data_IF_053221388663
#
_entry.id   IF_053221388663
#
_cell.length_a   1.000
_cell.length_b   1.000
_cell.length_c   1.000
_cell.angle_alpha   90.00
_cell.angle_beta   90.00
_cell.angle_gamma   90.00
#
_symmetry.space_group_name_H-M   'P 1'
#
loop_
_entity.id
_entity.type
_entity.pdbx_description
1 polymer ?
#
# COMPACT_ATOMS: atom_id res chain seq x y z
N UNK A 1 10.17 30.48 12.17
CA UNK A 1 11.03 29.11 12.10
C UNK A 1 9.63 28.20 12.85
N UNK A 2 8.79 27.52 12.44
CA UNK A 2 7.69 26.94 13.72
C UNK A 2 8.05 25.29 13.54
N UNK A 3 8.66 24.75 14.46
CA UNK A 3 8.37 23.35 14.29
C UNK A 3 7.36 22.79 14.67
N UNK A 4 6.82 22.06 13.66
CA UNK A 4 5.29 22.00 13.67
C UNK A 4 5.63 20.32 13.94
N UNK A 5 5.03 19.99 15.51
CA UNK A 5 5.30 18.97 16.19
C UNK A 5 4.54 17.28 15.56
N UNK A 6 5.39 16.52 14.90
CA UNK A 6 4.60 15.70 14.06
C UNK A 6 3.78 14.52 15.29
N UNK A 7 2.48 14.66 14.58
CA UNK A 7 1.79 13.44 15.63
C UNK A 7 2.11 11.78 16.02
N UNK A 8 2.17 11.53 17.01
CA UNK A 8 3.03 10.08 16.79
C UNK A 8 2.17 8.91 16.08
N UNK A 9 1.20 9.33 15.80
CA UNK A 9 0.06 8.81 14.71
C UNK A 9 -1.05 9.02 13.78
N UNK A 10 -0.36 9.60 12.81
CA UNK A 10 -1.63 10.07 11.85
C UNK A 10 -3.05 9.43 10.92
N UNK A 11 -3.63 10.15 11.54
CA UNK A 11 -4.95 9.80 11.10
C UNK A 11 -5.17 8.82 10.08
N UNK A 12 -5.93 7.99 9.73
CA UNK A 12 -5.32 6.90 8.79
C UNK A 12 -6.35 7.27 7.15
N UNK A 13 -6.96 8.28 7.96
CA UNK A 13 -7.76 9.53 6.59
C UNK A 13 -6.93 9.97 5.56
N UNK A 14 -5.28 9.84 6.41
CA UNK A 14 -4.00 11.09 6.03
C UNK A 14 -2.98 9.97 5.00
N UNK A 15 -3.29 8.68 5.46
CA UNK A 15 -2.92 7.52 4.83
C UNK A 15 -2.98 6.99 3.20
N UNK A 16 -2.30 6.43 2.52
CA UNK A 16 -2.95 5.76 1.08
C UNK A 16 -2.06 4.58 1.08
N UNK A 17 -2.21 3.58 0.59
CA UNK A 17 -1.37 2.01 0.15
C UNK A 17 -0.83 1.84 -1.40
N UNK A 18 -0.07 2.53 -1.54
CA UNK A 18 0.61 2.09 -3.23
C UNK A 18 0.91 0.41 -3.04
N UNK A 19 0.48 0.64 -4.53
CA UNK A 19 0.34 -1.06 -4.54
C UNK A 19 1.44 -1.85 -5.54
N UNK A 20 1.53 -2.88 -5.77
CA UNK A 20 2.73 -3.62 -6.93
C UNK A 20 4.21 -2.83 -6.97
N UNK A 21 4.76 -2.02 -5.60
CA UNK A 21 6.06 -1.58 -5.79
C UNK A 21 7.14 -2.97 -5.29
N UNK A 22 8.12 -3.21 -5.58
CA UNK A 22 8.81 -4.45 -5.85
C UNK A 22 9.36 -4.40 -4.36
N UNK A 23 9.21 -5.73 -3.62
CA UNK A 23 9.90 -5.81 -2.22
C UNK A 23 10.73 -5.77 -1.87
N UNK A 24 12.01 -5.38 -3.06
CA UNK A 24 13.70 -5.15 -2.93
C UNK A 24 13.82 -4.05 -2.82
N UNK A 25 12.96 -3.08 -3.54
CA UNK A 25 12.89 -1.29 -3.23
C UNK A 25 12.85 -1.26 -1.40
N UNK A 26 13.79 -0.37 -1.69
CA UNK A 26 13.43 0.27 0.14
C UNK A 26 12.44 1.45 -0.06
N UNK A 27 11.80 1.47 1.11
CA UNK A 27 10.26 2.41 0.77
C UNK A 27 10.70 3.69 1.13
N UNK A 28 11.80 3.87 1.99
CA UNK A 28 11.90 5.40 2.43
C UNK A 28 12.58 5.83 1.05
N UNK A 29 13.74 5.28 0.21
CA UNK A 29 14.09 6.35 -0.78
C UNK A 29 12.76 6.00 -2.06
N UNK A 30 12.17 5.23 -1.82
CA UNK A 30 11.31 5.50 -2.71
C UNK A 30 9.90 6.73 -2.20
N UNK A 31 9.94 7.25 -1.29
CA UNK A 31 9.27 8.39 -0.69
C UNK A 31 9.70 9.49 -1.18
N UNK A 32 11.16 9.12 -0.74
CA UNK A 32 11.99 10.78 -1.00
C UNK A 32 11.71 11.21 -2.47
N UNK A 33 11.70 10.00 -3.20
CA UNK A 33 11.47 10.71 -4.75
C UNK A 33 10.39 10.85 -4.53
N UNK A 34 9.47 10.27 -4.20
CA UNK A 34 7.88 11.08 -4.33
C UNK A 34 7.46 12.50 -4.10
N UNK A 35 8.51 12.39 -2.67
CA UNK A 35 8.21 13.84 -2.19
C UNK A 35 8.95 15.06 -2.88
N UNK A 36 9.81 14.89 -3.82
CA UNK A 36 10.18 15.72 -4.96
C UNK A 36 8.88 16.02 -5.55
N UNK A 37 7.90 15.65 -5.93
CA UNK A 37 6.51 15.81 -6.53
C UNK A 37 5.28 16.34 -5.58
N UNK A 38 5.26 15.19 -4.37
CA UNK A 38 4.42 15.36 -3.50
C UNK A 38 4.71 16.06 -1.77
N UNK A 39 5.12 17.60 -1.62
CA UNK A 39 6.19 17.83 -0.31
C UNK A 39 5.31 17.72 0.63
N UNK A 40 3.92 16.94 0.52
CA UNK A 40 3.45 17.11 1.82
C UNK A 40 3.30 15.71 2.48
N UNK A 41 4.03 14.76 1.51
CA UNK A 41 4.44 13.37 1.78
C UNK A 41 5.58 13.73 3.30
N UNK A 42 5.01 12.43 4.18
CA UNK A 42 5.87 12.64 5.67
C UNK A 42 6.85 10.95 5.59
N UNK A 43 6.46 10.21 5.38
CA UNK A 43 6.94 9.05 5.07
C UNK A 43 6.06 8.29 4.43
N UNK A 44 7.26 7.38 3.97
CA UNK A 44 6.47 5.71 3.71
C UNK A 44 6.97 4.56 3.94
N UNK A 45 6.17 3.60 4.60
CA UNK A 45 6.16 2.23 5.45
C UNK A 45 6.39 1.07 4.36
N UNK A 46 6.81 0.28 4.35
CA UNK A 46 6.55 -0.99 3.51
C UNK A 46 5.78 -1.68 4.46
N UNK A 47 4.70 -2.71 3.88
CA UNK A 47 3.95 -3.40 4.87
C UNK A 47 4.63 -4.98 4.99
N UNK A 48 3.66 -5.38 6.04
CA UNK A 48 4.74 -6.90 5.82
C UNK A 48 3.81 -7.63 6.52
N UNK A 49 3.56 -9.18 6.33
CA UNK A 49 2.50 -10.38 6.26
C UNK A 49 2.72 -10.01 7.91
N UNK A 50 1.87 -11.47 8.56
CA UNK A 50 2.46 -11.79 10.11
C UNK A 50 3.74 -13.07 9.48
N UNK A 51 4.27 -12.92 10.26
CA UNK A 51 5.88 -13.26 10.08
C UNK A 51 7.14 -12.53 9.54
N UNK A 52 6.79 -11.10 9.13
CA UNK A 52 7.77 -10.12 8.95
C UNK A 52 8.30 -10.33 7.50
N UNK A 53 7.48 -11.46 6.25
CA UNK A 53 7.53 -11.35 4.89
C UNK A 53 7.24 -9.75 4.48
N UNK A 54 7.99 -8.94 3.75
CA UNK A 54 7.41 -7.57 3.22
C UNK A 54 6.42 -8.04 1.98
N UNK A 55 5.53 -7.52 1.81
CA UNK A 55 4.66 -7.11 0.95
C UNK A 55 5.18 -6.04 -0.21
N UNK A 56 4.29 -6.30 -1.60
CA UNK A 56 4.19 -5.45 -2.48
C UNK A 56 3.09 -4.11 -2.49
N UNK A 57 3.15 -3.72 -1.15
CA UNK A 57 3.14 -2.40 -0.82
C UNK A 57 3.61 -1.71 0.31
N UNK A 58 3.45 -0.03 -0.20
CA UNK A 58 3.62 0.84 0.62
C UNK A 58 2.88 1.58 1.19
N UNK A 59 2.52 2.10 2.94
CA UNK A 59 1.82 2.56 3.04
C UNK A 59 2.39 4.06 3.10
N UNK A 60 1.56 5.06 2.82
CA UNK A 60 2.28 6.33 2.21
C UNK A 60 1.71 7.97 3.53
N UNK A 61 2.23 8.24 4.18
CA UNK A 61 1.29 9.53 5.24
C UNK A 61 1.61 10.93 4.80
N UNK A 62 0.48 11.49 4.70
CA UNK A 62 0.99 12.84 4.47
C UNK A 62 0.17 13.36 5.48
N UNK A 63 0.71 15.02 5.07
CA UNK A 63 0.39 16.05 5.76
C UNK A 63 -0.88 16.88 5.71
N UNK A 64 -1.53 17.01 4.51
CA UNK A 64 -2.64 17.59 3.80
C UNK A 64 -3.69 16.34 3.53
N UNK A 65 -4.81 16.51 3.89
CA UNK A 65 -6.14 15.37 3.10
C UNK A 65 -6.76 15.89 2.32
N UNK A 66 -6.24 17.50 1.49
CA UNK A 66 -6.87 17.88 0.15
C UNK A 66 -5.74 17.74 -0.68
N UNK A 67 -4.77 17.65 -0.72
CA UNK A 67 -3.78 17.04 -2.27
C UNK A 67 -3.94 15.55 -2.21
N UNK A 68 -4.32 14.51 -0.87
CA UNK A 68 -4.52 13.48 -0.82
C UNK A 68 -6.04 12.38 -1.66
N UNK A 69 -6.88 14.00 -1.64
CA UNK A 69 -8.45 12.89 -1.78
C UNK A 69 -8.10 13.53 -3.81
N UNK A 70 -7.44 14.51 -4.03
CA UNK A 70 -7.18 14.52 -4.97
C UNK A 70 -5.99 13.60 -5.96
N UNK A 71 -5.29 13.19 -5.33
CA UNK A 71 -4.23 12.13 -5.27
C UNK A 71 -5.44 10.73 -5.46
N UNK A 72 -5.77 10.51 -4.47
CA UNK A 72 -7.34 9.20 -4.29
C UNK A 72 -8.17 9.29 -5.77
N UNK A 73 -8.71 10.65 -6.07
CA UNK A 73 -9.49 10.75 -7.38
C UNK A 73 -8.80 9.87 -8.42
N UNK A 74 -7.34 10.32 -8.65
CA UNK A 74 -6.88 9.83 -9.87
C UNK A 74 -6.56 8.27 -9.77
N UNK A 75 -6.75 8.00 -8.64
CA UNK A 75 -6.45 6.42 -8.12
C UNK A 75 -4.82 6.06 -8.67
N UNK A 76 -3.74 6.93 -9.07
CA UNK A 76 -2.65 6.73 -9.26
C UNK A 76 -1.54 7.62 -8.59
N UNK A 77 -0.51 7.41 -8.51
CA UNK A 77 0.30 8.12 -7.46
C UNK A 77 1.80 7.93 -8.83
N UNK A 78 2.56 9.31 -8.89
CA UNK A 78 3.46 9.61 -9.92
C UNK A 78 4.88 9.68 -9.55
N UNK A 79 5.99 8.99 -9.64
CA UNK A 79 7.17 8.60 -9.31
C UNK A 79 8.02 9.76 -9.74
N UNK A 80 8.02 9.95 -11.04
CA UNK A 80 7.92 10.45 -12.09
C UNK A 80 7.76 11.39 -13.36
N UNK A 81 8.24 12.12 -13.99
CA UNK A 81 7.52 12.64 -15.20
C UNK A 81 7.40 11.75 -16.81
N UNK A 82 7.99 10.41 -16.36
CA UNK A 82 8.13 9.75 -17.53
C UNK A 82 6.99 8.98 -17.21
N UNK A 83 6.39 8.80 -16.51
CA UNK A 83 4.81 8.48 -16.83
C UNK A 83 5.05 7.08 -15.49
N UNK A 84 5.93 7.12 -14.73
CA UNK A 84 5.96 5.55 -13.82
C UNK A 84 4.48 6.07 -12.90
N UNK A 85 3.77 5.28 -12.82
CA UNK A 85 2.72 5.79 -12.38
C UNK A 85 2.52 4.30 -11.28
N UNK A 86 2.23 4.00 -9.80
CA UNK A 86 1.18 3.17 -9.47
C UNK A 86 0.23 3.37 -8.64
N UNK A 87 -0.61 2.47 -8.41
CA UNK A 87 -1.97 2.35 -8.15
C UNK A 87 -1.84 2.32 -6.50
N UNK A 88 -2.84 3.21 -6.19
CA UNK A 88 -3.21 3.37 -4.97
C UNK A 88 -4.49 3.24 -4.30
N UNK A 89 -4.59 2.46 -2.86
CA UNK A 89 -5.95 3.05 -2.13
C UNK A 89 -5.90 3.28 -1.09
N UNK A 90 -7.16 3.93 -0.84
CA UNK A 90 -7.27 4.63 0.96
C UNK A 90 -6.63 3.94 1.60
N UNK A 91 -5.55 4.04 2.80
CA UNK A 91 -5.64 2.59 3.63
C UNK A 91 -6.68 3.04 4.44
N UNK A 92 -7.00 1.45 4.56
CA UNK A 92 -8.05 1.07 5.94
C UNK A 92 -7.26 0.40 6.95
N UNK A 93 -6.70 1.01 8.58
CA UNK A 93 -6.39 0.24 9.44
C UNK A 93 -6.97 -1.28 10.15
N UNK A 94 -6.20 -1.93 10.28
CA UNK A 94 -6.94 -3.06 10.53
C UNK A 94 -7.92 -2.44 12.13
N UNK A 95 -8.97 -3.35 11.61
CA UNK A 95 -10.51 -3.00 12.53
C UNK A 95 -10.76 -3.59 13.42
N UNK A 96 -10.05 -3.23 14.48
CA UNK A 96 -10.02 -3.42 16.06
C UNK A 96 -11.77 -3.39 16.37
N UNK A 97 -12.03 -4.35 16.66
CA UNK A 97 -13.31 -4.91 17.32
C UNK A 97 -13.39 -4.69 18.92
N UNK A 98 -13.63 -3.98 19.80
CA UNK A 98 -13.49 -3.60 20.91
C UNK A 98 -14.51 -4.58 21.83
N UNK A 99 -14.20 -5.42 22.79
CA UNK A 99 -15.15 -6.53 23.48
C UNK A 99 -15.12 -5.83 25.15
N UNK A 100 -16.39 -5.19 25.49
CA UNK A 100 -16.23 -5.50 27.17
C UNK A 100 -16.05 -6.68 27.67
N UNK A 101 -15.11 -6.47 28.62
CA UNK A 101 -14.99 -7.61 29.25
C UNK A 101 -15.89 -8.00 30.57
N UNK A 102 -17.12 -7.06 30.58
CA UNK A 102 -17.97 -7.34 31.90
C UNK A 102 -19.27 -8.18 31.14
N UNK A 103 -19.81 -7.32 29.84
CA UNK A 103 -20.98 -8.21 29.42
C UNK A 103 -20.91 -8.20 27.67
N UNK A 104 -19.02 -8.65 27.64
CA UNK A 104 -18.95 -9.66 26.84
C UNK A 104 -19.42 -8.85 24.99
N UNK A 105 -20.06 -7.50 24.95
CA UNK A 105 -20.72 -7.14 23.65
C UNK A 105 -19.93 -6.15 23.15
N UNK A 106 -19.79 -5.91 21.80
CA UNK A 106 -18.77 -5.41 20.85
C UNK A 106 -18.90 -4.12 20.01
N UNK A 107 -18.05 -3.16 20.44
CA UNK A 107 -17.61 -2.60 20.06
C UNK A 107 -18.73 -0.79 20.26
N UNK A 108 -19.59 -1.11 21.74
CA UNK A 108 -20.28 -0.38 22.32
C UNK A 108 -19.21 0.49 23.41
N UNK A 109 -18.61 0.14 24.16
CA UNK A 109 -18.35 0.50 25.10
C UNK A 109 -16.81 -0.22 25.83
N UNK A 110 -16.48 0.50 26.84
CA UNK A 110 -15.17 -0.26 27.59
C UNK A 110 -15.86 -1.32 28.87
N UNK A 111 -14.87 -1.46 29.87
CA UNK A 111 -15.44 -2.60 31.26
C UNK A 111 -16.04 -1.94 31.93
N UNK A 112 -15.16 -0.20 31.85
CA UNK A 112 -15.28 0.93 33.20
C UNK A 112 -16.45 1.36 33.00
N UNK A 113 -16.76 1.68 32.21
CA UNK A 113 -18.06 1.97 31.47
C UNK A 113 -19.12 1.34 30.92
N UNK A 114 -19.54 -0.08 31.62
CA UNK A 114 -20.19 -1.07 31.18
C UNK A 114 -21.45 -0.40 31.92
N UNK A 115 -22.69 -0.54 31.58
CA UNK A 115 -23.79 -0.11 31.94
C UNK A 115 -24.38 -1.84 32.99
N UNK A 116 -24.08 -2.58 32.49
CA UNK A 116 -24.18 -3.96 33.11
C UNK A 116 -23.09 -4.71 33.98
N UNK A 117 -22.03 -3.62 34.62
CA UNK A 117 -21.17 -4.26 35.56
C UNK A 117 -21.45 -5.06 36.60
N UNK A 118 -22.97 -4.96 37.56
CA UNK A 118 -23.36 -5.32 38.04
C UNK A 118 -24.40 -7.14 37.80
N UNK A 119 -24.28 -7.07 36.56
CA UNK A 119 -24.28 -8.71 35.96
C UNK A 119 -23.17 -8.76 34.57
N UNK A 120 -22.37 -9.27 35.12
CA UNK A 120 -21.31 -10.04 34.41
C UNK A 120 -21.54 -11.22 33.79
N UNK A 121 -21.48 -11.16 32.60
CA UNK A 121 -21.32 -12.44 31.36
C UNK A 121 -19.76 -13.12 31.32
N UNK A 122 -19.86 -14.35 31.25
CA UNK A 122 -18.55 -14.97 31.40
C UNK A 122 -18.00 -15.79 30.34
N UNK A 123 -16.66 -14.95 29.63
CA UNK A 123 -16.40 -15.05 28.77
C UNK A 123 -16.49 -16.97 28.54
N UNK A 124 -16.25 -17.30 29.27
CA UNK A 124 -16.44 -19.09 28.80
C UNK A 124 -17.50 -20.00 28.40
N UNK A 125 -18.09 -19.33 29.39
CA UNK A 125 -20.00 -20.24 28.35
C UNK A 125 -20.70 -19.23 28.71
N UNK A 126 -20.94 -17.87 28.73
CA UNK A 126 -22.08 -17.01 27.70
C UNK A 126 -23.02 -16.87 29.29
N UNK A 127 -22.80 -17.53 30.05
CA UNK A 127 -23.76 -17.76 31.14
C UNK A 127 -23.92 -16.32 32.21
N UNK A 128 -24.71 -15.89 32.94
CA UNK A 128 -24.84 -14.32 33.79
C UNK A 128 -23.85 -14.83 34.69
N UNK A 129 -22.44 -14.91 35.10
CA UNK A 129 -21.63 -14.58 36.12
C UNK A 129 -20.46 -14.13 35.91
N UNK A 130 -19.23 -13.40 36.44
CA UNK A 130 -17.59 -13.58 36.89
C UNK A 130 -17.37 -14.40 36.07
N UNK A 131 -16.16 -13.79 35.19
CA UNK A 131 -14.80 -15.19 34.84
C UNK A 131 -14.83 -15.76 36.11
N UNK A 132 -14.99 -17.14 35.72
CA UNK A 132 -14.07 -18.22 36.99
C UNK A 132 -13.13 -19.16 36.21
N UNK A 133 -11.97 -19.24 36.62
CA UNK A 133 -11.17 -19.98 35.94
C UNK A 133 -11.53 -21.40 35.49
N UNK A 134 -12.17 -21.84 36.74
CA UNK A 134 -12.61 -23.42 37.21
C UNK A 134 -14.02 -23.49 36.45
N UNK A 135 -14.55 -22.89 35.52
CA UNK A 135 -15.57 -22.86 35.29
C UNK A 135 -16.58 -23.95 34.60
N UNK A 136 -17.37 -24.49 35.53
CA UNK A 136 -17.79 -25.91 35.08
C UNK A 136 -18.94 -26.26 33.71
N UNK A 137 -18.94 -25.08 33.32
CA UNK A 137 -20.47 -25.21 32.69
C UNK A 137 -19.31 -25.15 31.25
N UNK A 138 -20.69 -25.61 29.61
CA UNK A 138 -19.91 -25.70 28.48
C UNK A 138 -19.38 -24.16 27.96
N UNK A 139 -18.66 -24.74 27.34
CA UNK A 139 -17.64 -23.47 26.42
C UNK A 139 -19.00 -23.15 25.21
N UNK A 140 -19.34 -21.79 25.44
CA UNK A 140 -20.62 -21.22 24.85
C UNK A 140 -20.88 -19.75 24.62
N UNK A 141 -20.33 -18.99 23.46
CA UNK A 141 -20.49 -17.79 22.76
C UNK A 141 -21.71 -16.87 23.05
N UNK A 142 -21.51 -15.82 24.03
CA UNK A 142 -22.04 -14.97 24.41
C UNK A 142 -23.35 -14.85 23.35
N UNK A 143 -22.62 -14.61 22.46
CA UNK A 143 -23.38 -13.37 21.12
C UNK A 143 -23.73 -14.47 20.56
N UNK A 144 -22.98 -15.88 19.71
CA UNK A 144 -23.46 -16.68 18.60
C UNK A 144 -24.40 -17.70 18.75
N UNK A 145 -24.02 -18.08 20.38
CA UNK A 145 -24.59 -18.98 20.78
C UNK A 145 -23.41 -20.59 20.41
N UNK A 146 -22.33 -20.47 19.91
CA UNK A 146 -21.58 -21.19 19.35
C UNK A 146 -20.52 -22.01 20.34
N UNK A 147 -20.32 -23.32 19.71
CA UNK A 147 -19.17 -24.04 20.94
C UNK A 147 -17.80 -23.19 20.71
N UNK A 148 -17.80 -22.19 21.30
CA UNK A 148 -16.45 -21.40 21.06
C UNK A 148 -16.62 -20.17 22.18
N UNK A 149 -15.43 -20.10 22.94
CA UNK A 149 -15.26 -18.82 24.04
C UNK A 149 -15.66 -16.89 23.23
N UNK A 150 -16.26 -16.59 24.08
CA UNK A 150 -16.78 -15.05 23.77
C UNK A 150 -15.94 -13.96 23.13
N UNK A 151 -15.22 -14.33 21.78
CA UNK A 151 -14.25 -13.84 21.43
C UNK A 151 -13.10 -14.32 20.40
N UNK A 152 -13.56 -15.73 20.52
CA UNK A 152 -12.96 -16.59 19.18
C UNK A 152 -12.64 -15.70 17.93
N UNK A 153 -11.84 -15.27 17.78
CA UNK A 153 -11.51 -14.94 15.86
C UNK A 153 -12.13 -15.07 14.80
N UNK A 154 -12.64 -16.56 15.09
CA UNK A 154 -13.77 -17.26 14.20
C UNK A 154 -15.12 -17.38 14.49
N UNK A 155 -15.70 -16.52 15.24
CA UNK A 155 -16.40 -16.15 15.67
C UNK A 155 -17.87 -15.05 14.71
N UNK A 156 -19.04 -15.90 13.62
CA UNK A 156 -19.60 -15.48 13.16
C UNK A 156 -19.88 -13.63 13.18
N UNK A 157 -20.65 -13.72 14.52
CA UNK A 157 -20.74 -12.21 15.10
C UNK A 157 -19.98 -11.09 15.15
N UNK A 158 -18.54 -11.54 15.34
CA UNK A 158 -17.46 -10.67 15.35
C UNK A 158 -16.90 -10.08 14.43
N UNK A 159 -16.41 -11.55 12.83
CA UNK A 159 -16.68 -11.52 11.82
C UNK A 159 -18.22 -10.38 11.19
N UNK A 160 -19.07 -10.15 11.56
CA UNK A 160 -19.70 -9.37 10.71
C UNK A 160 -19.77 -8.25 11.31
N UNK A 161 -19.71 -7.51 12.83
CA UNK A 161 -19.32 -6.47 13.46
C UNK A 161 -17.89 -5.67 12.80
N UNK A 162 -17.21 -6.56 12.38
CA UNK A 162 -15.53 -6.25 12.08
C UNK A 162 -15.98 -5.89 10.57
N UNK A 163 -17.03 -6.43 9.31
CA UNK A 163 -16.95 -6.14 8.37
C UNK A 163 -18.33 -4.86 8.29
N UNK A 164 -19.07 -4.89 9.16
CA UNK A 164 -19.60 -3.88 9.45
C UNK A 164 -19.08 -1.96 9.31
N UNK A 165 -17.90 -2.55 10.37
CA UNK A 165 -17.26 -1.50 11.23
C UNK A 165 -16.27 -0.93 9.65
N UNK A 166 -15.69 -1.94 9.00
CA UNK A 166 -14.74 -1.59 8.11
C UNK A 166 -15.82 -0.76 7.30
N UNK A 167 -16.77 -1.18 6.73
CA UNK A 167 -17.39 -0.57 5.74
C UNK A 167 -17.99 1.04 6.38
N UNK A 168 -18.21 1.23 7.24
CA UNK A 168 -18.27 2.57 8.16
C UNK A 168 -16.97 3.49 7.98
N UNK A 169 -15.89 2.84 8.26
CA UNK A 169 -14.98 3.63 7.95
C UNK A 169 -14.49 3.89 6.44
N UNK A 170 -14.91 2.99 5.67
CA UNK A 170 -14.65 3.48 4.20
C UNK A 170 -15.39 4.95 3.90
N UNK A 171 -16.77 5.01 4.22
CA UNK A 171 -17.59 5.83 4.00
C UNK A 171 -17.37 7.26 4.71
N UNK A 172 -16.48 6.86 5.68
CA UNK A 172 -16.21 8.37 6.41
C UNK A 172 -15.55 9.42 5.62
N UNK A 173 -14.20 8.56 4.35
CA UNK A 173 -13.55 9.03 3.86
C UNK A 173 -13.97 10.31 2.38
N UNK A 174 -15.05 9.53 2.23
CA UNK A 174 -16.39 10.25 1.20
C UNK A 174 -16.99 11.51 2.04
N UNK A 175 -16.22 12.71 1.73
CA UNK A 175 -16.82 14.02 2.38
C UNK A 175 -18.82 13.97 1.96
N UNK A 176 -19.47 14.25 3.01
CA UNK A 176 -20.64 14.24 2.32
C UNK A 176 -20.99 15.46 1.65
N UNK A 177 -21.22 15.35 0.40
CA UNK A 177 -21.63 16.74 -0.78
C UNK A 177 -22.97 17.06 0.13
N UNK A 178 -22.60 18.23 -0.12
CA UNK A 178 -23.54 19.30 0.48
C UNK A 178 -25.40 19.08 0.33
N UNK A 179 -26.26 18.45 1.38
CA UNK A 179 -27.43 18.77 0.86
C UNK A 179 -27.87 20.06 0.35
N UNK A 180 -28.18 20.21 -0.70
CA UNK A 180 -29.49 21.11 -1.71
C UNK A 180 -30.41 20.14 -2.23
N UNK A 181 -31.42 20.16 -1.65
CA UNK A 181 -32.19 20.06 -2.73
C UNK A 181 -32.68 21.06 -3.62
N UNK A 182 -32.92 20.60 -4.74
CA UNK A 182 -34.26 20.65 -5.66
C UNK A 182 -34.36 19.49 -6.79
N UNK A 183 -35.26 18.63 -6.98
CA UNK A 183 -36.12 18.31 -7.47
C UNK A 183 -36.28 19.00 -8.55
N UNK A 184 -36.25 18.68 -9.70
CA UNK A 184 -37.29 18.62 -11.23
C UNK A 184 -36.41 17.80 -11.95
N UNK A 185 -36.58 16.51 -12.35
CA UNK A 185 -37.67 15.82 -13.04
C UNK A 185 -37.55 16.51 -14.80
N UNK A 186 -36.97 15.65 -15.18
CA UNK A 186 -36.90 15.18 -16.58
C UNK A 186 -36.93 14.10 -17.08
N UNK A 187 -38.49 13.31 -17.39
CA UNK A 187 -38.54 12.22 -17.87
C UNK A 187 -37.57 11.69 -19.32
N UNK A 188 -37.11 10.41 -19.69
CA UNK A 188 -36.89 10.12 -20.92
C UNK A 188 -36.36 8.46 -20.59
N UNK A 189 -37.30 7.57 -20.79
CA UNK A 189 -37.43 6.01 -20.79
C UNK A 189 -36.48 5.55 -21.63
N UNK A 190 -35.22 4.27 -21.39
CA UNK A 190 -35.27 3.13 -21.91
C UNK A 190 -34.62 3.31 -22.94
N UNK A 191 -33.75 2.67 -23.63
CA UNK A 191 -33.67 1.12 -24.04
C UNK A 191 -31.80 0.68 -23.92
N UNK A 192 -31.32 -0.03 -23.52
CA UNK A 192 -31.97 -1.92 -23.81
C UNK A 192 -31.33 -2.16 -25.43
N UNK A 193 -30.25 -2.45 -25.32
CA UNK A 193 -29.26 -4.05 -25.94
C UNK A 193 -30.00 -4.11 -27.35
N UNK A 194 -29.02 -3.50 -28.38
CA UNK A 194 -28.87 -4.07 -30.06
C UNK A 194 -28.58 -5.65 -30.34
N UNK A 195 -29.54 -6.53 -30.38
CA UNK A 195 -29.49 -7.51 -31.68
C UNK A 195 -30.52 -8.24 -31.40
N UNK A 196 -31.67 -8.24 -32.25
CA UNK A 196 -32.87 -8.94 -32.77
C UNK A 196 -33.59 -8.61 -33.51
N UNK A 197 -33.87 -9.08 -35.28
CA UNK A 197 -33.91 -8.81 -36.13
C UNK A 197 -35.93 -8.39 -36.30
N UNK A 198 -36.16 -8.05 -36.85
CA UNK A 198 -37.72 -7.73 -37.83
C UNK A 198 -37.49 -6.86 -38.51
N UNK A 199 -38.71 -7.15 -39.64
CA UNK A 199 -38.77 -5.65 -41.07
C UNK A 199 -40.11 -5.17 -40.51
N UNK A 200 -40.27 -3.98 -41.06
CA UNK A 200 -41.13 -3.41 -41.82
C UNK A 200 -41.41 -1.92 -42.14
N UNK A 201 -41.41 -1.70 -43.05
CA UNK A 201 -41.30 -0.33 -43.93
C UNK A 201 -42.55 1.05 -43.39
N UNK A 202 -41.38 2.30 -43.44
CA UNK A 202 -42.59 3.42 -44.00
C UNK A 202 -41.90 4.79 -42.94
N UNK A 203 -41.87 5.48 -43.76
CA UNK A 203 -41.52 6.19 -45.01
C UNK A 203 -40.43 7.35 -44.97
N UNK A 204 -40.12 7.80 -45.77
CA UNK A 204 -39.44 9.05 -46.88
C UNK A 204 -39.35 10.61 -45.82
N UNK A 205 -37.96 11.16 -45.04
CA UNK A 205 -37.60 12.17 -46.15
C UNK A 205 -36.42 12.33 -46.26
N UNK A 206 -36.18 12.72 -47.41
CA UNK A 206 -34.66 13.02 -47.87
C UNK A 206 -34.55 14.55 -47.44
N UNK A 207 -33.08 14.64 -46.81
CA UNK A 207 -32.51 15.75 -46.67
C UNK A 207 -30.94 15.23 -47.06
N UNK A 208 -30.85 16.11 -47.88
CA UNK A 208 -29.04 16.16 -48.16
C UNK A 208 -28.81 17.13 -46.69
N UNK A 209 -28.14 16.78 -45.98
CA UNK A 209 -26.89 17.69 -45.42
C UNK A 209 -26.16 16.92 -44.38
N UNK A 210 -25.42 15.57 -45.04
CA UNK A 210 -24.57 15.23 -44.56
C UNK A 210 -23.43 14.05 -44.79
N UNK A 211 -22.90 14.72 -45.82
CA UNK A 211 -21.39 14.28 -46.34
C UNK A 211 -20.74 14.91 -45.34
N UNK A 212 -20.46 16.14 -45.40
CA UNK A 212 -18.98 17.38 -45.02
C UNK A 212 -18.67 16.86 -43.58
N UNK A 213 -19.46 16.63 -42.55
CA UNK A 213 -19.20 16.23 -41.02
C UNK A 213 -18.41 14.83 -40.96
N UNK A 214 -18.91 14.11 -42.19
CA UNK A 214 -18.25 12.21 -42.10
C UNK A 214 -16.38 12.71 -42.69
N UNK A 215 -16.24 13.36 -43.62
CA UNK A 215 -15.04 13.63 -44.17
C UNK A 215 -13.87 14.17 -43.35
N UNK A 216 -14.68 14.81 -42.57
CA UNK A 216 -13.61 15.68 -41.63
C UNK A 216 -13.53 15.16 -39.99
N UNK A 217 -14.12 13.86 -39.94
CA UNK A 217 -14.05 12.66 -38.98
C UNK A 217 -13.86 11.62 -39.65
N UNK A 218 -13.19 11.59 -40.69
CA UNK A 218 -12.60 10.44 -41.28
C UNK A 218 -11.02 11.12 -41.12
N UNK A 219 -10.86 11.62 -41.65
CA UNK A 219 -9.43 12.67 -42.09
C UNK A 219 -8.84 12.68 -39.93
N UNK A 220 -9.77 13.14 -39.39
CA UNK A 220 -9.16 13.18 -37.71
C UNK A 220 -8.54 11.45 -37.44
N UNK A 221 -9.91 10.61 -37.72
CA UNK A 221 -9.14 9.20 -37.23
C UNK A 221 -7.81 8.73 -38.24
N UNK A 222 -7.20 9.02 -39.53
CA UNK A 222 -6.59 8.64 -40.28
C UNK A 222 -5.21 9.32 -39.28
N UNK A 223 -5.33 11.02 -38.95
CA UNK A 223 -4.39 11.55 -38.19
C UNK A 223 -3.98 10.92 -36.62
N UNK A 224 -5.25 10.49 -35.74
CA UNK A 224 -5.02 9.67 -34.97
C UNK A 224 -4.55 8.64 -34.76
N UNK A 225 -4.70 7.54 -36.35
CA UNK A 225 -3.64 6.15 -36.75
C UNK A 225 -2.54 6.19 -36.71
N UNK A 226 -2.16 7.72 -37.84
CA UNK A 226 -0.84 7.87 -37.75
C UNK A 226 0.48 8.31 -36.72
N UNK A 227 -0.62 9.05 -35.85
CA UNK A 227 0.01 9.28 -34.46
C UNK A 227 0.34 7.82 -33.59
N UNK A 228 -0.65 7.00 -33.54
CA UNK A 228 -0.54 5.84 -32.86
C UNK A 228 0.65 5.00 -33.46
N UNK A 229 0.94 5.01 -34.78
CA UNK A 229 1.85 4.02 -35.49
C UNK A 229 3.69 4.73 -35.05
N UNK A 230 3.00 5.41 -35.07
CA UNK A 230 4.59 6.48 -34.62
C UNK A 230 4.84 6.57 -33.28
N UNK A 231 3.89 6.45 -32.42
CA UNK A 231 3.97 6.35 -30.87
C UNK A 231 4.54 4.88 -30.78
N UNK A 232 4.19 4.07 -31.52
CA UNK A 232 4.15 2.01 -31.50
C UNK A 232 5.67 2.35 -31.56
N UNK A 233 6.36 2.57 -32.76
CA UNK A 233 7.62 2.61 -33.86
C UNK A 233 8.42 3.32 -32.33
N UNK A 234 8.48 4.29 -31.90
CA UNK A 234 9.41 5.26 -30.68
C UNK A 234 9.33 3.92 -29.57
N UNK A 235 8.16 3.63 -28.68
CA UNK A 235 7.77 2.90 -28.03
C UNK A 235 8.93 1.76 -28.19
N UNK A 236 9.10 0.92 -29.75
CA UNK A 236 9.92 -0.36 -30.10
C UNK A 236 11.44 0.56 -29.79
N UNK A 237 11.55 1.45 -30.19
CA UNK A 237 12.84 2.05 -30.56
C UNK A 237 13.78 2.29 -28.29
N UNK A 238 12.77 2.80 -27.68
CA UNK A 238 13.16 2.63 -26.90
C UNK A 238 13.15 1.49 -25.44
N UNK A 239 12.53 0.64 -25.93
CA UNK A 239 13.01 -0.57 -25.76
C UNK A 239 13.63 -1.16 -26.05
N UNK A 240 14.60 -1.15 -27.06
CA UNK A 240 16.01 -1.70 -27.31
C UNK A 240 16.83 -1.06 -27.11
N UNK A 241 16.57 0.61 -26.77
CA UNK A 241 17.93 1.37 -25.62
C UNK A 241 17.90 0.74 -24.31
N UNK A 242 16.94 0.91 -23.82
CA UNK A 242 16.35 0.02 -22.64
C UNK A 242 17.23 -1.52 -22.41
N UNK A 243 17.11 -2.59 -23.53
CA UNK A 243 17.81 -3.58 -23.37
C UNK A 243 19.12 -3.50 -23.88
N UNK A 244 19.76 -2.28 -24.18
CA UNK A 244 21.14 -2.74 -24.73
C UNK A 244 21.49 -2.04 -23.02
N UNK A 245 21.11 -1.11 -23.01
CA UNK A 245 21.16 -0.45 -21.38
C UNK A 245 21.46 -1.47 -19.84
N UNK A 246 20.80 -2.27 -19.96
CA UNK A 246 20.82 -3.48 -19.15
C UNK A 246 21.93 -4.60 -19.52
N UNK A 247 22.03 -4.59 -20.53
CA UNK A 247 23.27 -5.38 -21.02
C UNK A 247 24.39 -4.95 -20.71
N UNK A 248 24.81 -3.59 -20.58
CA UNK A 248 25.99 -2.74 -19.63
C UNK A 248 25.90 -2.83 -18.68
N UNK A 249 24.88 -2.19 -18.13
CA UNK A 249 24.85 -2.93 -16.58
C UNK A 249 25.03 -3.82 -15.76
N UNK A 250 24.60 -4.76 -16.86
CA UNK A 250 24.75 -6.21 -16.40
C UNK A 250 26.89 -6.59 -16.52
N UNK A 251 27.21 -6.15 -17.42
CA UNK A 251 28.51 -6.41 -18.11
C UNK A 251 29.31 -5.35 -16.98
N UNK A 252 28.92 -4.26 -16.60
CA UNK A 252 29.78 -3.37 -15.57
C UNK A 252 29.53 -4.22 -13.89
N UNK A 253 27.99 -4.67 -13.41
CA UNK A 253 28.15 -5.32 -12.51
C UNK A 253 29.07 -6.58 -12.18
N UNK A 254 29.40 -7.56 -13.19
CA UNK A 254 29.93 -8.75 -13.35
C UNK A 254 31.83 -8.14 -13.12
N UNK A 255 32.22 -6.85 -13.71
CA UNK A 255 33.03 -6.36 -13.45
C UNK A 255 33.28 -6.05 -11.98
N UNK A 256 32.64 -5.62 -11.56
CA UNK A 256 32.57 -4.91 -9.75
C UNK A 256 32.57 -6.52 -9.34
N UNK A 257 31.96 -7.42 -9.35
CA UNK A 257 31.97 -8.61 -8.58
C UNK A 257 33.47 -9.32 -8.58
N UNK A 258 34.33 -8.88 -9.63
CA UNK A 258 35.50 -9.32 -10.43
C UNK A 258 36.84 -8.81 -9.37
N UNK A 259 36.44 -7.29 -9.33
CA UNK A 259 37.51 -6.37 -8.86
C UNK A 259 37.26 -6.97 -7.17
N UNK A 260 35.69 -7.07 -6.48
CA UNK A 260 35.83 -7.25 -5.10
C UNK A 260 35.96 -8.46 -4.80
N UNK A 261 36.39 -9.50 -5.50
CA UNK A 261 36.69 -11.19 -5.11
C UNK A 261 38.30 -10.71 -5.30
N UNK A 262 39.09 -10.16 -6.21
CA UNK A 262 40.68 -9.92 -6.11
C UNK A 262 41.04 -9.03 -4.95
N UNK A 263 40.34 -7.74 -4.18
CA UNK A 263 40.22 -7.09 -3.34
C UNK A 263 40.45 -8.24 -2.12
N UNK A 264 39.41 -8.67 -1.87
CA UNK A 264 39.32 -9.22 -0.34
C UNK A 264 39.72 -10.82 -0.76
N UNK A 265 39.86 -11.61 -1.50
CA UNK A 265 40.70 -12.79 -1.43
C UNK A 265 41.98 -12.92 -2.11
N UNK A 266 42.18 -11.87 -2.28
CA UNK A 266 43.88 -11.63 -2.50
C UNK A 266 44.25 -10.69 -1.92
N UNK A 267 44.32 -9.48 -2.60
CA UNK A 267 45.08 -8.30 -1.66
C UNK A 267 44.83 -8.37 -0.07
N UNK A 268 43.66 -8.42 0.76
CA UNK A 268 43.66 -8.36 1.91
C UNK A 268 44.07 -9.19 2.59
N UNK A 269 43.93 -10.50 2.59
CA UNK A 269 45.04 -11.61 3.05
C UNK A 269 46.55 -11.10 2.72
N UNK A 270 47.37 -10.76 1.82
CA UNK A 270 48.43 -10.46 1.60
C UNK A 270 49.13 -9.52 2.45
N UNK A 271 48.22 -8.00 2.27
CA UNK A 271 48.27 -7.13 3.77
C UNK A 271 48.05 -7.54 4.96
N UNK A 272 47.31 -8.59 5.42
CA UNK A 272 47.47 -9.13 6.66
C UNK A 272 48.75 -10.25 6.73
N UNK A 273 49.37 -10.67 6.19
CA UNK A 273 49.98 -11.44 6.20
C UNK A 273 51.50 -10.65 5.98
N UNK A 274 51.54 -9.45 5.34
CA UNK A 274 52.97 -8.52 5.63
C UNK A 274 52.90 -7.74 6.67
N UNK A 275 51.68 -7.31 7.14
CA UNK A 275 51.40 -6.55 8.62
C UNK A 275 51.76 -7.63 9.45
N UNK A 276 51.57 -8.77 9.75
CA UNK A 276 51.93 -9.60 10.85
C UNK A 276 53.40 -9.86 10.77
N UNK A 277 54.13 -9.90 9.66
CA UNK A 277 55.32 -10.36 9.36
C UNK A 277 56.37 -8.81 9.70
N UNK A 278 56.08 -7.80 9.45
CA UNK A 278 56.27 -6.72 10.78
C UNK A 278 55.67 -6.34 11.64
N UNK A 279 54.67 -6.52 12.73
CA UNK A 279 54.98 -6.92 13.96
C UNK A 279 55.67 -7.39 14.32
N UNK A 280 55.59 -8.81 13.88
CA UNK A 280 56.38 -9.90 15.30
C UNK A 280 58.03 -9.51 14.39
N UNK A 281 58.53 -8.68 13.66
CA UNK A 281 60.18 -8.22 13.35
C UNK A 281 60.18 -7.25 14.58
N UNK A 282 59.05 -6.23 14.66
CA UNK A 282 59.44 -5.06 15.70
C UNK A 282 59.35 -5.70 16.94
N UNK A 283 58.23 -6.62 17.59
CA UNK A 283 57.86 -7.36 18.69
C UNK A 283 59.65 -8.14 18.75
N UNK A 284 60.18 -8.72 18.33
CA UNK A 284 61.16 -9.24 18.25
C UNK A 284 62.79 -8.46 18.92
N UNK A 285 62.55 -7.68 17.71
CA UNK A 285 63.78 -6.22 17.36
C UNK A 285 63.51 -5.44 19.13
N UNK A 286 62.14 -5.28 19.53
CA UNK A 286 62.00 -4.66 20.99
C UNK A 286 62.46 -5.35 22.13
N UNK A 287 62.49 -6.77 22.11
CA UNK A 287 62.74 -7.59 23.34
C UNK A 287 63.94 -7.76 23.29
N UNK A 288 65.01 -7.68 22.05
CA UNK A 288 66.14 -8.11 22.08
C UNK A 288 66.99 -6.23 22.50
N UNK A 289 66.17 -5.64 22.76
CA UNK A 289 67.39 -4.32 22.97
C UNK A 289 66.54 -4.07 24.81
N UNK A 290 66.21 -4.67 25.10
CA UNK A 290 65.22 -4.61 27.17
C UNK A 290 66.10 -5.61 27.56
N UNK A 291 66.42 -6.59 26.56
CA UNK A 291 67.48 -8.14 27.55
C UNK A 291 69.07 -7.45 27.96
N UNK A 292 69.33 -6.05 27.62
CA UNK A 292 71.04 -5.83 28.20
C UNK A 292 70.73 -5.38 29.22
N UNK A 293 69.79 -4.93 30.05
CA UNK A 293 69.77 -4.03 31.27
C UNK A 293 70.00 -5.24 32.51
N UNK A 294 69.59 -6.67 32.17
CA UNK A 294 69.84 -6.76 33.39
C UNK A 294 70.80 -8.45 33.39
N UNK A 295 72.08 -8.26 32.94
CA UNK A 295 73.62 -9.30 33.59
C UNK A 295 74.14 -8.40 33.95
#
# INVERSE_FOLDING_TARGET
MYSIDIPRRFPSSYSVVALNIPTQWNAENFCEELKLRYKTIIKGERMFVKGGRPIPRIRIDFSSNKELTEILQSKRILLDDDNTAYTIEPYVPPTRILRCYNCQQYDDHIAVRCPNKDKPICFKCGQQHSFNPDCQNEVCCAHCKGNHMAGNPNCPQKIATRENKKTQMKAIGQTPTTQTMNSNIWTGDTTRRLFGNATTTQSIILNKVHDNNNDELMKKLDSIENNIQTILKQQAEVNQLINDTNIKINNQATEILNINYILNDIVCPLLKDITNVIYTQITTQQKQQINPIYN
#
